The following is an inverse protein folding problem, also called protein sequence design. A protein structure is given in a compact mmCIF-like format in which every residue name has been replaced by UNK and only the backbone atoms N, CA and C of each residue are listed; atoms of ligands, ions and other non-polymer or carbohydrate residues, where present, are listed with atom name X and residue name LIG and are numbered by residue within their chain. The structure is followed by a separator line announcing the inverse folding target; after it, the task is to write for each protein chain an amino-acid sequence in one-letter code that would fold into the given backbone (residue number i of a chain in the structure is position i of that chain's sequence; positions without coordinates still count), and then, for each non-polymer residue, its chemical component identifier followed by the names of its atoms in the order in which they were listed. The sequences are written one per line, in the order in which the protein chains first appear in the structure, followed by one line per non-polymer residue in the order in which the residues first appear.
data_IF_883662704193
#
_entry.id   IF_883662704193
#
_cell.length_a   1.000
_cell.length_b   1.000
_cell.length_c   1.000
_cell.angle_alpha   90.00
_cell.angle_beta   90.00
_cell.angle_gamma   90.00
#
_symmetry.space_group_name_H-M   'P 1'
#
loop_
_entity.id
_entity.type
_entity.pdbx_description
1 polymer ?
#
# COMPACT_ATOMS: atom_id res chain seq x y z
N UNK A 1 52.21 -45.68 -4.28
CA UNK A 1 51.10 -45.12 -4.77
C UNK A 1 50.19 -45.48 -3.31
N UNK A 2 49.62 -44.90 -2.55
CA UNK A 2 48.92 -45.01 -1.20
C UNK A 2 47.80 -44.73 -1.39
N UNK A 3 46.75 -45.99 -1.03
CA UNK A 3 45.15 -45.93 -1.26
C UNK A 3 44.35 -44.94 -0.06
N UNK A 4 43.64 -44.00 -0.03
CA UNK A 4 43.26 -43.48 0.78
C UNK A 4 43.09 -44.42 2.13
N UNK A 5 43.04 -43.60 3.42
CA UNK A 5 43.02 -44.15 5.22
C UNK A 5 41.58 -44.75 5.10
N UNK A 6 41.39 -46.22 5.59
CA UNK A 6 40.52 -46.86 5.78
C UNK A 6 40.25 -46.40 7.39
N UNK A 7 38.94 -46.11 7.76
CA UNK A 7 38.73 -44.83 8.61
C UNK A 7 37.23 -46.19 9.82
N UNK A 8 37.82 -46.90 10.18
CA UNK A 8 36.88 -47.13 11.01
C UNK A 8 35.57 -46.53 11.92
N UNK A 9 34.36 -47.32 11.81
CA UNK A 9 33.36 -46.13 12.89
C UNK A 9 33.00 -48.10 13.53
N UNK A 10 32.76 -47.28 14.81
CA UNK A 10 32.70 -48.16 16.51
C UNK A 10 31.01 -48.42 15.90
N UNK A 11 31.32 -49.35 16.40
CA UNK A 11 29.62 -50.43 16.29
C UNK A 11 28.68 -49.88 17.02
N UNK A 12 27.85 -49.79 16.75
CA UNK A 12 26.34 -48.95 16.97
C UNK A 12 25.75 -50.00 18.35
N UNK A 13 26.24 -50.42 19.59
CA UNK A 13 25.89 -50.27 20.77
C UNK A 13 25.49 -48.91 21.95
N UNK A 14 24.51 -48.69 22.31
CA UNK A 14 24.79 -47.68 23.21
C UNK A 14 23.79 -45.88 22.90
N UNK A 15 22.46 -46.40 22.26
CA UNK A 15 21.73 -45.30 22.30
C UNK A 15 21.88 -44.03 22.02
N UNK A 16 22.59 -43.72 21.17
CA UNK A 16 23.22 -42.25 20.47
C UNK A 16 21.69 -41.47 19.89
N UNK A 17 21.82 -40.50 20.60
CA UNK A 17 20.27 -39.62 20.80
C UNK A 17 20.99 -38.70 19.63
N UNK A 18 20.32 -38.68 18.68
CA UNK A 18 20.96 -37.80 17.34
C UNK A 18 20.82 -36.25 17.85
N UNK A 19 22.16 -35.65 17.24
CA UNK A 19 22.07 -34.63 17.09
C UNK A 19 20.91 -33.06 16.65
N UNK A 20 20.55 -32.42 17.22
CA UNK A 20 19.70 -31.89 16.89
C UNK A 20 19.62 -30.75 15.52
N UNK A 21 19.65 -31.50 15.01
CA UNK A 21 19.55 -31.15 13.06
C UNK A 21 19.11 -29.79 13.00
N UNK A 22 17.82 -29.70 13.33
CA UNK A 22 16.67 -28.79 13.31
C UNK A 22 17.39 -27.28 14.69
N UNK A 23 18.06 -27.69 15.48
CA UNK A 23 18.81 -26.77 16.42
C UNK A 23 20.07 -25.96 15.46
N UNK A 24 20.85 -26.98 14.36
CA UNK A 24 21.90 -26.34 14.09
C UNK A 24 21.34 -25.75 12.61
N UNK A 25 20.58 -26.33 12.07
CA UNK A 25 20.32 -25.69 10.91
C UNK A 25 20.04 -24.18 11.33
N UNK A 26 18.89 -24.05 12.34
CA UNK A 26 18.12 -22.60 12.99
C UNK A 26 19.56 -21.87 13.44
N UNK A 27 20.91 -22.18 13.85
CA UNK A 27 21.69 -21.69 14.20
C UNK A 27 22.39 -21.28 13.04
N UNK A 28 22.86 -21.62 11.90
CA UNK A 28 23.08 -21.57 10.58
C UNK A 28 22.17 -20.49 10.30
N UNK A 29 21.11 -20.71 9.80
CA UNK A 29 20.07 -19.60 9.42
C UNK A 29 19.94 -18.01 10.27
N UNK A 30 20.12 -18.24 11.77
CA UNK A 30 20.80 -17.22 12.55
C UNK A 30 22.09 -16.54 12.39
N UNK A 31 22.99 -17.60 11.94
CA UNK A 31 24.40 -16.34 11.45
C UNK A 31 24.12 -15.88 9.86
N UNK A 32 23.27 -16.84 9.13
CA UNK A 32 23.48 -15.93 7.63
C UNK A 32 22.81 -15.00 7.72
N UNK A 33 21.43 -15.09 8.46
CA UNK A 33 20.07 -13.47 8.71
C UNK A 33 21.26 -12.34 9.37
N UNK A 34 22.18 -12.97 10.85
CA UNK A 34 22.85 -11.49 10.95
C UNK A 34 24.01 -11.35 10.29
N UNK A 35 24.84 -11.88 9.41
CA UNK A 35 25.72 -11.97 8.68
C UNK A 35 25.47 -10.57 7.52
N UNK A 36 23.88 -10.89 6.79
CA UNK A 36 23.20 -10.15 5.95
C UNK A 36 22.96 -8.87 6.52
N UNK A 37 22.59 -9.00 7.99
CA UNK A 37 22.01 -7.96 8.63
C UNK A 37 23.37 -7.22 8.31
N UNK A 38 24.27 -7.44 9.01
CA UNK A 38 25.45 -6.45 9.00
C UNK A 38 25.99 -5.80 7.91
N UNK A 39 26.15 -6.95 7.06
CA UNK A 39 26.50 -6.32 5.53
C UNK A 39 25.47 -5.37 4.92
N UNK A 40 24.10 -5.71 5.40
CA UNK A 40 23.18 -4.68 4.27
C UNK A 40 22.92 -3.25 5.68
N UNK A 41 23.25 -2.99 6.58
CA UNK A 41 23.11 -1.96 8.14
C UNK A 41 24.74 -1.23 7.18
N UNK A 42 24.13 -0.14 7.99
CA UNK A 42 25.53 1.37 8.49
C UNK A 42 25.76 1.22 9.41
N UNK A 43 27.50 0.97 9.73
CA UNK A 43 28.64 1.00 10.75
C UNK A 43 28.43 1.91 11.87
N UNK A 44 27.60 3.43 11.49
CA UNK A 44 27.35 4.00 12.31
C UNK A 44 26.37 4.42 13.06
N UNK A 45 25.18 4.41 12.29
CA UNK A 45 23.78 4.45 12.74
C UNK A 45 22.85 3.22 13.22
N UNK A 46 23.29 1.73 12.51
CA UNK A 46 22.40 0.36 12.86
C UNK A 46 21.33 0.29 11.58
N UNK A 47 20.93 1.76 11.03
CA UNK A 47 19.60 1.77 10.11
C UNK A 47 20.32 0.71 8.97
N UNK A 48 19.49 0.46 7.47
CA UNK A 48 19.71 0.31 6.55
C UNK A 48 21.08 1.20 5.36
N UNK A 49 21.97 0.52 5.27
CA UNK A 49 23.04 1.39 3.91
C UNK A 49 21.74 1.41 2.38
N UNK A 50 22.37 1.96 2.03
CA UNK A 50 22.78 2.38 0.80
C UNK A 50 22.74 1.02 -0.66
N UNK A 51 23.19 -0.49 -0.16
CA UNK A 51 23.21 -1.24 -0.74
C UNK A 51 22.07 -1.68 -0.43
N UNK A 52 21.37 -1.63 0.60
CA UNK A 52 20.04 -1.98 0.89
C UNK A 52 18.81 -1.50 0.15
N UNK A 53 19.38 -0.12 0.10
CA UNK A 53 17.95 0.23 -0.09
C UNK A 53 17.53 0.06 -2.03
N UNK A 54 18.92 0.02 -2.55
CA UNK A 54 19.13 0.40 -4.27
C UNK A 54 18.38 -1.57 -4.80
N UNK A 55 18.69 -2.83 -3.63
CA UNK A 55 17.88 -3.19 -3.69
C UNK A 55 16.11 -3.79 -3.63
N UNK A 56 15.82 -2.55 -2.23
CA UNK A 56 14.41 -2.76 -1.91
C UNK A 56 13.50 -1.99 -3.10
N UNK A 57 14.16 -0.49 -3.03
CA UNK A 57 13.69 0.36 -4.15
C UNK A 57 12.50 -0.47 -5.22
N UNK A 58 13.39 -1.17 -6.00
CA UNK A 58 12.85 -2.21 -7.22
C UNK A 58 11.58 -3.14 -6.74
N UNK A 59 12.40 -3.54 -5.49
CA UNK A 59 11.37 -4.75 -5.02
C UNK A 59 10.01 -3.94 -4.18
N UNK A 60 9.81 -2.91 -3.83
CA UNK A 60 8.67 -2.26 -3.37
C UNK A 60 7.73 -2.03 -4.52
N UNK A 61 8.40 -0.84 -5.63
CA UNK A 61 8.07 -0.36 -6.80
C UNK A 61 7.21 -2.14 -7.50
N UNK A 62 8.09 -3.26 -7.82
CA UNK A 62 7.31 -4.46 -8.22
C UNK A 62 6.04 -4.83 -7.42
N UNK A 63 5.77 -4.40 -5.79
CA UNK A 63 4.95 -4.81 -5.07
C UNK A 63 4.05 -3.80 -5.33
N UNK A 64 4.25 -2.65 -5.22
CA UNK A 64 3.54 -1.80 -5.80
C UNK A 64 2.62 -2.03 -6.80
N UNK A 65 3.14 -1.84 -7.70
CA UNK A 65 2.78 -2.46 -9.35
C UNK A 65 1.65 -3.55 -9.11
N UNK A 66 1.77 -4.59 -8.28
CA UNK A 66 1.41 -6.18 -8.40
C UNK A 66 0.09 -6.02 -7.40
N UNK A 67 -0.11 -4.96 -6.45
CA UNK A 67 -0.89 -5.19 -5.26
C UNK A 67 -1.72 -3.67 -5.55
N UNK A 68 -1.32 -3.17 -6.33
CA UNK A 68 -2.25 -1.52 -6.72
C UNK A 68 -2.51 -1.01 -5.46
N UNK A 69 -1.13 -1.14 -4.38
CA UNK A 69 -0.96 0.01 -3.31
C UNK A 69 -0.02 1.34 -3.66
N UNK A 70 -0.34 1.94 -2.85
CA UNK A 70 0.93 2.96 -3.64
C UNK A 70 1.87 3.06 -2.37
N UNK A 71 3.05 3.39 -2.56
CA UNK A 71 3.99 3.70 -2.07
C UNK A 71 5.20 4.98 -2.49
N UNK A 72 5.93 5.48 -1.29
CA UNK A 72 6.04 6.78 -1.60
C UNK A 72 7.80 6.98 -0.96
N UNK A 73 8.46 7.65 -1.62
CA UNK A 73 10.04 7.57 -1.26
C UNK A 73 10.23 9.09 -0.47
N UNK A 74 10.47 9.29 0.54
CA UNK A 74 11.15 10.20 1.12
C UNK A 74 12.54 10.62 1.45
N UNK A 75 13.08 11.65 1.07
CA UNK A 75 14.58 11.70 0.98
C UNK A 75 14.96 12.87 1.94
N UNK A 76 15.88 12.65 2.85
CA UNK A 76 16.17 14.04 3.73
C UNK A 76 17.59 13.92 4.48
N UNK A 77 17.89 15.36 4.13
CA UNK A 77 19.02 15.93 4.55
C UNK A 77 19.51 17.09 5.37
N UNK A 78 20.68 16.82 6.20
CA UNK A 78 20.96 17.74 7.36
C UNK A 78 21.05 19.51 6.73
N UNK A 79 20.56 20.14 7.20
CA UNK A 79 20.45 21.10 6.85
C UNK A 79 22.25 21.79 7.53
N UNK A 80 22.90 22.32 6.91
CA UNK A 80 23.98 23.08 7.39
C UNK A 80 25.27 21.92 8.18
N UNK A 81 25.03 20.41 7.80
CA UNK A 81 25.78 19.71 8.56
C UNK A 81 27.63 19.69 8.31
N UNK A 82 27.86 20.16 7.33
CA UNK A 82 29.36 20.65 7.22
C UNK A 82 29.71 21.70 8.21
N UNK A 83 29.13 22.96 8.41
CA UNK A 83 29.07 23.43 9.37
C UNK A 83 29.23 23.16 10.58
N UNK A 84 28.48 22.30 11.29
CA UNK A 84 28.46 21.94 12.24
C UNK A 84 29.73 20.44 12.49
N UNK A 85 29.89 19.91 11.90
CA UNK A 85 31.45 19.30 11.51
C UNK A 85 32.31 20.24 11.72
N UNK A 86 32.50 21.18 10.95
CA UNK A 86 33.78 22.24 10.50
C UNK A 86 33.53 23.08 12.50
N UNK A 87 32.93 23.55 12.64
CA UNK A 87 32.68 24.01 14.15
C UNK A 87 33.01 22.85 15.58
N UNK A 88 32.37 21.84 15.60
CA UNK A 88 32.22 21.10 16.59
C UNK A 88 33.20 19.38 16.70
N UNK A 89 33.74 19.73 15.22
CA UNK A 89 34.24 18.10 15.07
C UNK A 89 33.64 17.25 14.63
N UNK A 90 34.06 15.90 13.82
CA UNK A 90 33.30 14.89 13.37
C UNK A 90 32.52 13.68 14.42
N UNK A 91 33.39 14.25 15.50
CA UNK A 91 32.87 13.35 16.45
C UNK A 91 31.63 13.49 17.23
N UNK A 92 31.58 15.33 17.01
CA UNK A 92 29.97 15.71 16.78
C UNK A 92 28.99 15.31 15.96
N UNK A 93 29.45 15.43 14.82
CA UNK A 93 28.63 15.10 13.82
C UNK A 93 28.04 13.57 13.80
N UNK A 94 29.01 12.70 13.79
CA UNK A 94 28.77 11.47 14.22
C UNK A 94 27.99 10.68 15.61
N UNK A 95 27.70 11.67 16.23
CA UNK A 95 26.88 11.81 17.69
C UNK A 95 25.65 12.61 17.30
N UNK A 96 25.12 13.76 16.49
CA UNK A 96 23.87 13.95 15.66
C UNK A 96 23.22 12.56 14.91
N UNK A 97 24.10 12.10 14.06
CA UNK A 97 23.84 11.07 12.99
C UNK A 97 23.05 10.09 13.37
N UNK A 98 23.65 9.89 14.40
CA UNK A 98 23.15 8.74 15.38
C UNK A 98 21.94 9.07 15.93
N UNK A 99 21.95 10.21 16.85
CA UNK A 99 20.38 10.75 17.46
C UNK A 99 19.62 10.87 16.18
N UNK A 100 19.77 11.51 15.08
CA UNK A 100 18.59 11.86 13.99
C UNK A 100 18.20 10.77 13.37
N UNK A 101 18.98 9.27 13.33
CA UNK A 101 18.57 8.05 13.11
C UNK A 101 17.82 7.11 14.47
N UNK A 102 17.63 7.69 15.57
CA UNK A 102 16.78 7.27 16.46
C UNK A 102 15.32 8.52 16.24
N UNK A 103 15.38 9.56 16.24
CA UNK A 103 14.75 10.61 16.09
C UNK A 103 13.34 10.26 14.65
N UNK A 104 14.25 9.31 14.00
CA UNK A 104 13.64 8.71 12.69
C UNK A 104 12.58 7.59 12.54
N UNK A 105 13.67 6.80 13.26
CA UNK A 105 12.91 5.45 13.60
C UNK A 105 11.99 5.00 14.79
N UNK A 106 11.95 6.82 15.38
CA UNK A 106 10.37 7.02 16.53
C UNK A 106 9.59 7.84 15.56
N UNK A 107 9.70 8.27 14.50
CA UNK A 107 8.02 8.96 13.54
C UNK A 107 8.09 8.40 12.66
N UNK A 108 8.50 7.07 11.71
CA UNK A 108 8.12 6.11 11.09
C UNK A 108 7.13 4.92 11.35
N UNK A 109 6.26 4.41 10.71
CA UNK A 109 5.78 3.02 11.16
C UNK A 109 6.65 1.67 11.25
N UNK A 110 6.39 0.77 11.45
CA UNK A 110 6.95 -0.51 11.74
C UNK A 110 7.03 -0.96 10.11
N UNK A 111 5.80 -0.64 9.01
CA UNK A 111 5.79 -0.80 7.90
C UNK A 111 6.65 -0.18 7.05
N UNK A 112 7.61 0.58 7.55
CA UNK A 112 8.19 1.92 6.77
C UNK A 112 9.85 1.58 6.75
N UNK A 113 10.54 1.68 6.14
CA UNK A 113 11.72 1.29 6.43
C UNK A 113 12.71 2.31 5.66
N UNK A 114 14.01 2.74 6.79
CA UNK A 114 14.14 4.02 6.85
C UNK A 114 16.22 3.62 6.64
N UNK A 115 16.59 4.14 5.86
CA UNK A 115 18.00 4.25 5.12
C UNK A 115 18.74 5.24 5.67
N UNK A 116 20.32 4.74 5.51
CA UNK A 116 21.15 6.02 5.49
C UNK A 116 21.77 5.72 4.04
N UNK A 117 21.45 6.95 3.42
CA UNK A 117 21.66 6.78 1.97
C UNK A 117 23.05 7.69 1.41
N UNK A 118 23.64 8.68 2.40
CA UNK A 118 24.72 9.16 2.33
C UNK A 118 25.39 9.51 3.48
N UNK A 119 26.27 10.39 3.48
CA UNK A 119 27.04 10.72 4.51
C UNK A 119 26.21 11.79 5.64
N UNK A 120 25.08 12.49 5.05
CA UNK A 120 24.66 13.32 5.97
C UNK A 120 22.72 13.24 5.50
N UNK A 121 22.78 12.16 4.68
CA UNK A 121 21.79 12.22 3.67
C UNK A 121 20.87 10.56 4.12
N UNK A 122 19.80 10.81 4.30
CA UNK A 122 18.83 9.55 4.43
C UNK A 122 17.31 9.23 4.16
N UNK A 123 16.77 8.22 3.79
CA UNK A 123 15.73 7.55 2.91
C UNK A 123 14.58 6.81 3.49
N UNK A 124 13.92 7.46 3.50
CA UNK A 124 12.28 6.02 3.89
C UNK A 124 11.53 5.97 2.57
N UNK A 125 11.17 4.32 2.82
CA UNK A 125 10.04 4.40 1.34
C UNK A 125 8.98 3.57 2.90
N UNK A 126 8.09 4.73 2.13
CA UNK A 126 6.83 4.72 3.01
C UNK A 126 5.74 3.63 2.34
N UNK A 127 5.55 2.53 2.55
CA UNK A 127 4.45 1.23 2.10
C UNK A 127 3.35 1.65 2.13
N UNK A 128 2.53 1.07 1.30
CA UNK A 128 0.66 1.16 1.23
C UNK A 128 0.40 2.93 1.88
N UNK A 129 1.39 4.11 1.17
CA UNK A 129 0.87 5.21 1.52
C UNK A 129 1.58 6.37 0.41
N UNK A 130 0.58 7.11 -0.49
CA UNK A 130 0.89 8.22 -1.57
C UNK A 130 1.64 9.43 -0.85
N UNK A 131 1.65 10.48 -1.36
CA UNK A 131 2.33 11.25 -1.81
C UNK A 131 1.83 12.69 -0.31
N UNK A 132 0.66 12.54 0.31
CA UNK A 132 0.18 13.22 1.42
C UNK A 132 0.13 12.70 2.66
N UNK A 133 0.27 10.90 2.59
CA UNK A 133 0.22 10.43 3.99
C UNK A 133 1.88 10.96 4.18
N UNK A 134 2.55 10.70 3.01
CA UNK A 134 4.58 10.87 2.88
C UNK A 134 4.89 12.17 2.85
N UNK A 135 3.89 12.98 2.96
CA UNK A 135 4.08 14.56 2.94
C UNK A 135 3.93 14.48 4.77
N UNK A 136 2.76 14.20 5.18
CA UNK A 136 2.67 14.44 6.70
C UNK A 136 3.20 13.70 7.44
N UNK A 137 4.25 12.75 7.46
CA UNK A 137 5.07 11.87 7.89
C UNK A 137 6.06 12.27 7.79
N UNK A 138 6.72 13.40 6.70
CA UNK A 138 7.46 14.07 6.10
C UNK A 138 7.36 15.27 7.45
N UNK A 139 6.83 15.69 7.43
CA UNK A 139 6.50 17.38 8.13
C UNK A 139 6.48 16.75 9.63
N UNK A 140 6.21 15.24 10.15
CA UNK A 140 6.28 15.26 11.01
C UNK A 140 7.52 14.84 11.72
N UNK A 141 8.33 14.07 10.94
CA UNK A 141 9.84 13.92 11.11
C UNK A 141 10.38 15.28 11.51
N UNK A 142 10.39 16.55 10.23
CA UNK A 142 11.05 17.77 10.08
C UNK A 142 10.79 18.74 11.73
N UNK A 143 9.59 18.31 11.80
CA UNK A 143 8.99 19.16 13.48
C UNK A 143 9.60 18.62 14.62
N UNK A 144 10.11 16.80 14.58
CA UNK A 144 10.42 16.31 15.84
C UNK A 144 11.90 16.48 15.33
N UNK A 145 12.41 16.96 14.23
CA UNK A 145 14.47 17.10 14.09
C UNK A 145 14.61 18.48 14.76
N UNK A 146 13.75 19.69 14.12
CA UNK A 146 14.00 20.82 15.06
C UNK A 146 13.35 21.44 16.00
N UNK A 147 12.43 20.74 16.86
CA UNK A 147 12.34 20.94 18.12
C UNK A 147 13.54 19.69 19.08
N UNK A 148 14.53 18.62 18.40
CA UNK A 148 15.61 18.11 19.03
C UNK A 148 16.56 18.70 19.47
N UNK A 149 17.02 19.02 20.56
CA UNK A 149 18.45 19.15 21.29
C UNK A 149 19.30 18.35 21.25
N UNK A 150 20.45 18.47 19.38
CA UNK A 150 21.33 17.38 19.20
C UNK A 150 22.32 18.10 20.66
N UNK A 151 23.39 16.54 20.51
CA UNK A 151 24.44 17.19 21.89
C UNK A 151 25.50 17.53 20.43
N UNK A 152 26.23 18.80 21.49
CA UNK A 152 27.04 19.52 20.89
C UNK A 152 26.69 20.74 20.26
N UNK A 153 26.09 20.17 19.42
CA UNK A 153 25.37 21.00 18.35
C UNK A 153 24.60 21.99 18.31
N UNK A 154 22.89 21.53 19.31
CA UNK A 154 22.08 22.79 19.65
C UNK A 154 21.04 21.63 19.05
N UNK A 155 20.16 22.88 18.17
CA UNK A 155 19.02 22.71 17.20
C UNK A 155 19.49 22.73 16.04
N UNK A 156 19.12 21.62 15.43
CA UNK A 156 19.45 21.40 13.86
C UNK A 156 17.93 21.21 13.12
N UNK A 157 18.38 21.05 11.97
CA UNK A 157 17.07 21.48 11.00
C UNK A 157 17.20 20.19 10.01
N UNK A 158 16.02 19.69 9.06
CA UNK A 158 16.01 18.99 7.75
C UNK A 158 15.65 19.79 6.58
N UNK A 159 16.13 19.54 5.59
CA UNK A 159 15.26 19.56 4.60
C UNK A 159 14.94 18.51 3.84
N UNK A 160 13.61 18.15 3.27
CA UNK A 160 13.40 17.23 2.77
C UNK A 160 11.87 16.80 1.84
N UNK A 161 12.72 15.93 0.74
CA UNK A 161 11.77 15.78 -0.80
C UNK A 161 10.88 14.32 -0.41
N UNK A 162 9.38 14.53 -1.50
CA UNK A 162 8.93 13.41 -0.87
C UNK A 162 8.58 13.33 -2.74
N UNK A 163 8.34 11.82 -3.43
CA UNK A 163 7.45 11.66 -4.13
C UNK A 163 7.38 10.04 -4.14
N UNK A 164 6.06 10.23 -4.71
CA UNK A 164 4.89 8.78 -4.74
C UNK A 164 5.53 7.97 -5.75
N UNK A 165 5.44 6.54 -5.97
CA UNK A 165 5.93 6.06 -6.93
C UNK A 165 4.67 6.32 -8.08
N UNK A 166 5.24 6.36 -9.68
CA UNK A 166 3.94 6.23 -10.71
C UNK A 166 3.96 4.98 -11.42
N UNK A 167 2.41 4.89 -12.26
CA UNK A 167 2.53 3.65 -13.08
C UNK A 167 3.68 3.34 -14.32
N UNK A 168 4.69 3.00 -14.56
CA UNK A 168 5.56 2.64 -15.38
C UNK A 168 6.65 2.94 -15.11
N UNK A 169 7.11 3.77 -14.08
CA UNK A 169 8.12 4.76 -13.38
C UNK A 169 9.19 3.98 -12.59
N UNK A 170 10.49 3.85 -13.07
CA UNK A 170 11.57 3.13 -12.68
C UNK A 170 12.14 3.48 -11.27
N UNK A 171 12.73 2.65 -10.56
CA UNK A 171 13.33 3.54 -9.32
C UNK A 171 14.50 4.30 -9.32
N UNK A 172 15.20 4.66 -10.47
CA UNK A 172 16.19 5.50 -10.62
C UNK A 172 15.26 6.96 -11.19
N UNK A 173 14.18 6.76 -12.02
CA UNK A 173 13.64 7.88 -12.45
C UNK A 173 12.82 8.38 -10.67
N UNK A 174 12.04 7.60 -10.47
CA UNK A 174 11.56 7.46 -8.81
C UNK A 174 12.40 8.31 -8.05
N UNK A 175 13.32 8.04 -7.75
CA UNK A 175 14.24 8.80 -7.04
C UNK A 175 14.63 10.01 -7.28
N UNK A 176 14.87 10.26 -8.60
CA UNK A 176 15.48 11.74 -9.63
C UNK A 176 14.26 12.36 -8.79
N UNK A 177 12.94 11.81 -8.88
CA UNK A 177 11.37 13.10 -8.51
C UNK A 177 11.75 13.36 -7.01
N UNK A 178 12.20 12.62 -6.01
CA UNK A 178 12.56 12.59 -5.03
C UNK A 178 13.48 13.87 -4.45
N UNK A 179 14.65 13.30 -4.75
CA UNK A 179 15.61 14.37 -5.11
C UNK A 179 15.56 15.64 -5.35
N UNK A 180 15.34 15.90 -7.00
CA UNK A 180 14.45 17.05 -7.21
C UNK A 180 13.50 17.76 -6.72
N UNK A 181 12.81 17.15 -5.73
CA UNK A 181 11.66 17.91 -4.59
C UNK A 181 13.00 18.65 -3.40
N UNK A 182 13.75 17.14 -2.59
CA UNK A 182 15.07 17.82 -1.70
C UNK A 182 15.29 18.93 -2.18
N UNK A 183 16.49 18.89 -3.18
CA UNK A 183 16.76 20.04 -4.04
C UNK A 183 15.81 21.32 -3.98
N UNK A 184 14.68 21.09 -4.47
CA UNK A 184 13.65 22.50 -3.97
C UNK A 184 13.06 22.57 -2.45
N UNK A 185 13.81 21.93 -1.55
CA UNK A 185 13.14 22.27 -0.29
C UNK A 185 14.74 22.97 0.17
N UNK A 186 16.05 22.49 -0.10
CA UNK A 186 17.16 23.16 0.24
C UNK A 186 16.98 24.92 -0.63
N UNK A 187 17.25 24.97 -1.56
CA UNK A 187 16.75 26.04 -2.53
C UNK A 187 15.40 27.14 -1.94
N UNK A 188 14.54 26.44 -1.37
CA UNK A 188 13.18 27.16 -0.90
C UNK A 188 13.64 27.96 0.22
N UNK A 189 14.68 27.74 0.78
CA UNK A 189 15.44 28.63 1.95
C UNK A 189 15.09 27.21 3.24
N UNK A 190 15.28 25.98 3.40
CA UNK A 190 15.77 24.64 4.09
C UNK A 190 14.68 24.94 4.70
N UNK A 191 14.55 23.37 5.96
CA UNK A 191 13.87 23.39 7.09
C UNK A 191 12.26 23.17 6.60
N UNK A 192 12.28 22.33 5.25
CA UNK A 192 11.11 22.27 5.01
C UNK A 192 10.73 20.94 4.13
N UNK A 193 9.48 20.78 4.15
CA UNK A 193 9.22 19.44 3.27
C UNK A 193 8.84 20.24 1.52
N UNK A 194 9.14 19.10 0.84
CA UNK A 194 8.66 19.68 -1.16
C UNK A 194 7.77 18.02 -1.07
N UNK A 195 6.95 18.48 -1.70
CA UNK A 195 6.28 16.87 -2.48
C UNK A 195 5.86 17.24 -3.61
N UNK A 196 6.38 16.02 -4.61
CA UNK A 196 5.75 15.89 -5.46
C UNK A 196 4.57 15.76 -5.95
N UNK A 197 3.17 16.88 -6.57
CA UNK A 197 2.05 17.01 -6.38
C UNK A 197 1.58 16.12 -8.27
N UNK A 198 2.71 15.38 -8.67
CA UNK A 198 2.21 14.84 -9.82
C UNK A 198 1.85 12.92 -9.26
N UNK A 199 2.57 12.47 -7.63
CA UNK A 199 1.28 11.73 -6.83
C UNK A 199 0.11 11.77 -6.91
N UNK A 200 -0.83 10.92 -6.72
CA UNK A 200 -2.47 11.18 -6.96
C UNK A 200 -3.10 10.26 -6.20
N UNK A 201 -2.48 8.98 -5.46
CA UNK A 201 -3.08 8.12 -4.73
C UNK A 201 -3.68 8.59 -3.46
N UNK A 202 -3.19 9.80 -3.05
CA UNK A 202 -3.95 10.13 -1.66
C UNK A 202 -4.28 11.50 -1.89
N UNK A 203 -4.86 12.02 -3.29
CA UNK A 203 -5.86 12.58 -3.76
C UNK A 203 -7.33 11.53 -3.43
N UNK A 204 -6.89 10.13 -3.78
CA UNK A 204 -7.95 8.65 -3.86
C UNK A 204 -8.02 8.51 -2.34
N UNK A 205 -7.28 9.04 -1.08
CA UNK A 205 -7.93 8.54 0.52
C UNK A 205 -7.23 9.76 1.22
N UNK A 206 -7.41 10.93 1.09
CA UNK A 206 -6.90 12.17 1.73
C UNK A 206 -7.81 13.37 1.56
N UNK A 207 -8.93 13.48 2.25
CA UNK A 207 -9.36 13.17 3.29
C UNK A 207 -10.60 12.53 3.89
N UNK A 208 -11.75 13.36 3.66
CA UNK A 208 -12.01 14.27 2.33
C UNK A 208 -11.66 13.67 0.81
N UNK A 209 -12.80 12.90 -0.02
CA UNK A 209 -12.95 12.51 -0.89
C UNK A 209 -13.36 13.39 -1.97
N UNK A 210 -13.80 13.24 -3.31
CA UNK A 210 -14.25 12.45 -3.61
C UNK A 210 -13.63 11.81 -4.85
N UNK A 211 -12.58 12.71 -5.27
CA UNK A 211 -11.26 12.21 -6.66
C UNK A 211 -10.98 10.62 -6.15
N UNK A 212 -11.15 9.82 -4.87
CA UNK A 212 -11.07 8.60 -5.07
C UNK A 212 -11.80 7.40 -5.45
N UNK A 213 -13.24 7.79 -6.30
CA UNK A 213 -14.14 7.28 -6.58
C UNK A 213 -13.64 6.48 -7.97
N UNK A 214 -12.69 7.03 -8.63
CA UNK A 214 -12.90 6.43 -10.26
C UNK A 214 -12.29 4.71 -10.50
N UNK A 215 -13.81 3.83 -10.50
CA UNK A 215 -13.27 2.04 -9.75
C UNK A 215 -12.95 1.97 -11.45
N UNK A 216 -11.67 1.08 -11.59
CA UNK A 216 -10.47 1.14 -12.54
C UNK A 216 -10.79 -0.87 -12.77
N UNK A 217 -11.47 -1.28 -13.80
CA UNK A 217 -11.89 -2.65 -13.67
C UNK A 217 -10.26 -3.71 -13.47
N UNK A 218 -10.38 -5.07 -13.10
CA UNK A 218 -9.69 -5.76 -13.08
C UNK A 218 -9.90 -7.15 -13.24
N UNK A 219 -9.19 -8.06 -13.65
CA UNK A 219 -9.61 -9.56 -14.00
C UNK A 219 -9.81 -10.30 -12.60
N UNK A 220 -9.26 -9.80 -11.77
CA UNK A 220 -9.95 -10.50 -10.78
C UNK A 220 -10.68 -9.91 -9.43
N UNK A 221 -11.50 -9.47 -9.93
CA UNK A 221 -13.29 -9.03 -9.76
C UNK A 221 -14.14 -10.00 -10.38
N UNK A 222 -13.91 -10.87 -11.52
CA UNK A 222 -14.42 -11.30 -12.08
C UNK A 222 -14.71 -12.60 -11.85
N UNK A 223 -16.21 -13.11 -11.02
CA UNK A 223 -16.50 -14.24 -9.85
C UNK A 223 -16.94 -15.51 -10.91
N UNK A 224 -16.77 -15.63 -12.37
CA UNK A 224 -16.62 -16.80 -13.44
C UNK A 224 -17.83 -16.93 -13.87
N UNK A 225 -19.29 -15.91 -13.53
CA UNK A 225 -20.48 -16.27 -14.26
C UNK A 225 -20.32 -14.98 -15.14
N UNK A 226 -20.38 -15.53 -16.51
CA UNK A 226 -20.09 -14.21 -17.40
C UNK A 226 -21.31 -12.82 -17.24
N UNK A 227 -22.47 -13.27 -17.27
CA UNK A 227 -23.26 -12.12 -16.78
C UNK A 227 -23.44 -11.12 -16.00
N UNK A 228 -22.87 -11.55 -14.34
CA UNK A 228 -22.50 -11.39 -13.72
C UNK A 228 -21.40 -10.16 -13.57
N UNK A 229 -19.95 -10.70 -14.10
CA UNK A 229 -19.08 -10.26 -14.65
C UNK A 229 -19.15 -8.78 -15.21
N UNK A 230 -20.32 -9.31 -16.36
CA UNK A 230 -20.44 -8.07 -17.22
C UNK A 230 -21.61 -6.57 -16.43
N UNK A 231 -22.22 -7.46 -15.65
CA UNK A 231 -23.32 -6.36 -14.85
C UNK A 231 -21.70 -5.63 -14.18
N UNK A 232 -21.00 -6.48 -13.34
CA UNK A 232 -20.09 -6.03 -12.13
C UNK A 232 -19.54 -4.76 -13.12
N UNK A 233 -19.16 -4.46 -14.42
CA UNK A 233 -18.25 -3.98 -15.41
C UNK A 233 -18.85 -2.79 -15.60
N UNK A 234 -20.28 -3.09 -15.72
CA UNK A 234 -21.68 -2.15 -15.70
C UNK A 234 -21.39 -1.29 -14.97
N UNK A 235 -21.56 -1.02 -13.41
CA UNK A 235 -21.93 -1.09 -12.34
C UNK A 235 -20.89 0.21 -12.16
N UNK A 236 -19.58 -0.52 -12.35
CA UNK A 236 -18.26 0.27 -12.45
C UNK A 236 -18.22 1.42 -13.35
N UNK A 237 -18.91 1.60 -14.54
CA UNK A 237 -19.19 2.67 -15.67
C UNK A 237 -19.80 3.43 -15.24
N UNK A 238 -21.35 3.13 -14.35
CA UNK A 238 -22.05 3.78 -14.19
C UNK A 238 -21.63 4.58 -12.99
N UNK A 239 -20.64 4.43 -12.32
CA UNK A 239 -20.04 4.60 -10.93
C UNK A 239 -19.47 6.02 -11.30
N UNK A 240 -18.31 5.60 -12.45
CA UNK A 240 -17.63 6.30 -12.87
C UNK A 240 -18.86 7.50 -13.40
N UNK A 241 -19.54 7.41 -14.57
CA UNK A 241 -20.43 8.12 -14.62
C UNK A 241 -20.76 9.52 -13.58
N UNK A 242 -21.50 8.90 -12.60
CA UNK A 242 -21.81 9.22 -11.54
C UNK A 242 -20.88 10.68 -11.02
N UNK A 243 -19.94 9.71 -10.47
CA UNK A 243 -18.50 10.57 -10.24
C UNK A 243 -18.24 11.80 -10.92
N UNK A 244 -17.73 11.35 -12.28
CA UNK A 244 -17.64 12.82 -13.36
C UNK A 244 -18.64 13.17 -13.60
N UNK A 245 -20.14 12.96 -13.27
CA UNK A 245 -21.05 14.12 -13.43
C UNK A 245 -21.29 15.17 -12.25
N UNK A 246 -20.97 14.35 -10.93
CA UNK A 246 -21.20 15.24 -9.47
C UNK A 246 -19.90 16.45 -9.55
N UNK A 247 -18.80 16.01 -10.30
CA UNK A 247 -17.32 17.11 -9.96
C UNK A 247 -17.38 17.83 -11.27
N UNK A 248 -18.28 17.84 -12.25
CA UNK A 248 -18.49 18.87 -13.53
C UNK A 248 -19.35 19.66 -13.20
N UNK A 249 -20.57 19.08 -12.38
CA UNK A 249 -22.03 19.75 -12.82
C UNK A 249 -21.90 20.65 -11.81
N UNK A 250 -20.72 21.07 -11.16
CA UNK A 250 -20.74 22.30 -10.24
C UNK A 250 -21.57 22.26 -8.75
N UNK A 251 -22.39 21.51 -8.68
CA UNK A 251 -23.23 21.52 -7.48
C UNK A 251 -24.89 21.11 -7.95
N UNK A 252 -25.06 20.78 -8.81
CA UNK A 252 -26.37 21.06 -9.79
C UNK A 252 -26.81 19.71 -9.76
N UNK A 253 -28.29 19.03 -8.39
CA UNK A 253 -28.88 18.36 -7.77
C UNK A 253 -29.33 17.44 -9.35
N UNK A 254 -29.77 18.06 -10.10
CA UNK A 254 -30.78 17.44 -11.39
C UNK A 254 -30.39 16.87 -12.00
N UNK A 255 -28.47 17.29 -12.30
CA UNK A 255 -27.90 16.06 -13.21
C UNK A 255 -27.42 15.17 -12.48
N UNK A 256 -26.64 15.58 -11.19
CA UNK A 256 -26.33 14.00 -10.21
C UNK A 256 -27.37 13.63 -9.88
N UNK A 257 -28.66 13.96 -10.23
CA UNK A 257 -29.66 12.76 -9.80
C UNK A 257 -30.41 11.87 -10.82
N UNK A 258 -30.06 12.35 -12.32
CA UNK A 258 -30.43 11.70 -13.15
C UNK A 258 -29.05 10.78 -13.49
N UNK A 259 -27.60 10.80 -13.18
CA UNK A 259 -26.77 9.90 -12.92
C UNK A 259 -26.96 8.57 -12.18
N UNK A 260 -27.43 9.08 -10.32
CA UNK A 260 -27.85 8.26 -9.41
C UNK A 260 -28.80 6.97 -10.01
N UNK A 261 -29.72 7.98 -10.98
CA UNK A 261 -31.00 7.15 -11.06
C UNK A 261 -30.84 5.53 -12.15
N UNK A 262 -30.00 6.06 -12.99
CA UNK A 262 -29.09 4.93 -13.83
C UNK A 262 -28.17 4.29 -12.66
N UNK A 263 -27.64 4.60 -12.40
CA UNK A 263 -26.49 3.49 -11.17
C UNK A 263 -27.67 2.86 -10.27
N UNK A 264 -28.42 3.24 -9.58
CA UNK A 264 -29.26 2.32 -8.66
C UNK A 264 -30.41 1.35 -9.68
N UNK A 265 -30.93 1.83 -10.76
CA UNK A 265 -31.56 0.86 -11.38
C UNK A 265 -31.10 -0.28 -11.96
N UNK A 266 -29.32 -0.22 -11.91
CA UNK A 266 -28.66 -0.89 -12.29
C UNK A 266 -27.91 -2.07 -10.87
N UNK A 267 -28.14 -1.16 -9.87
CA UNK A 267 -27.84 -2.03 -8.48
C UNK A 267 -28.91 -2.98 -7.75
N UNK A 268 -30.19 -2.42 -8.21
CA UNK A 268 -31.11 -3.30 -7.85
C UNK A 268 -31.59 -4.43 -8.68
N UNK A 269 -31.12 -4.19 -10.38
CA UNK A 269 -31.44 -5.30 -11.18
C UNK A 269 -30.02 -6.30 -10.76
N UNK A 270 -28.94 -6.20 -10.88
CA UNK A 270 -28.04 -6.57 -10.33
C UNK A 270 -28.47 -7.71 -9.05
N UNK A 271 -28.49 -7.17 -8.21
CA UNK A 271 -28.73 -7.73 -6.48
C UNK A 271 -30.03 -8.80 -6.87
N UNK A 272 -31.53 -8.50 -7.26
CA UNK A 272 -32.40 -9.29 -7.94
C UNK A 272 -32.08 -10.11 -8.98
N UNK A 273 -30.98 -10.13 -9.74
CA UNK A 273 -29.91 -11.74 -10.59
C UNK A 273 -29.51 -12.15 -9.82
N UNK A 274 -28.21 -11.62 -9.06
CA UNK A 274 -27.71 -12.29 -8.12
C UNK A 274 -28.17 -12.90 -7.06
N UNK A 275 -28.86 -12.89 -6.18
CA UNK A 275 -29.95 -13.25 -5.44
C UNK A 275 -30.86 -14.85 -6.36
N UNK A 276 -31.31 -14.47 -7.03
CA UNK A 276 -32.20 -15.39 -7.82
C UNK A 276 -30.75 -16.75 -8.37
N UNK A 277 -29.80 -16.04 -8.97
CA UNK A 277 -27.91 -17.32 -9.01
C UNK A 277 -28.03 -18.08 -7.54
N UNK A 278 -28.09 -17.12 -6.39
CA UNK A 278 -27.26 -17.98 -4.97
C UNK A 278 -28.25 -18.71 -4.94
N UNK A 279 -29.52 -18.31 -4.75
CA UNK A 279 -30.78 -19.52 -4.62
C UNK A 279 -31.11 -20.80 -5.36
N UNK A 280 -30.42 -20.53 -6.52
CA UNK A 280 -30.19 -22.27 -7.85
C UNK A 280 -28.97 -22.56 -7.65
N UNK A 281 -27.92 -22.09 -6.94
CA UNK A 281 -26.92 -22.78 -6.73
C UNK A 281 -26.90 -22.85 -5.19
N UNK A 282 -28.15 -22.74 -4.49
CA UNK A 282 -28.28 -23.08 -2.69
C UNK A 282 -26.95 -22.62 -1.89
N UNK A 283 -27.05 -21.22 -1.98
CA UNK A 283 -25.99 -20.58 -0.90
C UNK A 283 -26.52 -20.39 0.37
N UNK A 284 -26.06 -20.60 1.29
CA UNK A 284 -26.18 -21.04 2.88
C UNK A 284 -26.29 -19.82 3.29
N UNK A 285 -25.66 -18.75 2.95
CA UNK A 285 -25.53 -17.36 3.53
C UNK A 285 -26.79 -16.39 2.84
N UNK A 286 -27.59 -17.25 1.99
CA UNK A 286 -28.66 -15.97 1.07
C UNK A 286 -29.44 -15.27 1.84
N UNK A 287 -30.09 -15.42 2.92
CA UNK A 287 -30.66 -14.72 4.04
C UNK A 287 -30.34 -13.56 4.27
N UNK A 288 -29.11 -13.50 4.53
CA UNK A 288 -27.85 -12.95 5.41
C UNK A 288 -27.28 -11.86 4.12
N UNK A 289 -27.37 -12.47 3.11
CA UNK A 289 -27.01 -11.52 1.86
C UNK A 289 -28.07 -10.29 1.24
N UNK A 290 -29.38 -11.50 1.59
CA UNK A 290 -30.61 -10.40 1.12
C UNK A 290 -30.52 -9.05 1.92
N UNK A 291 -30.00 -9.50 3.62
CA UNK A 291 -30.39 -8.66 4.20
C UNK A 291 -29.59 -7.30 4.29
N UNK A 292 -28.24 -7.97 3.68
CA UNK A 292 -27.32 -6.52 3.39
C UNK A 292 -28.04 -5.72 2.25
N UNK A 293 -28.34 -6.41 1.10
CA UNK A 293 -28.58 -5.90 -0.13
C UNK A 293 -30.06 -4.73 0.31
N UNK A 294 -30.65 -5.30 0.70
CA UNK A 294 -32.38 -4.30 1.40
C UNK A 294 -31.38 -3.27 2.34
N UNK A 295 -30.82 -3.56 3.10
CA UNK A 295 -29.67 -2.67 4.01
C UNK A 295 -28.96 -1.22 3.18
N UNK A 296 -28.32 -1.91 2.39
CA UNK A 296 -28.04 -0.98 1.01
C UNK A 296 -28.50 0.20 0.30
N UNK A 297 -29.82 -0.19 0.22
CA UNK A 297 -30.50 -0.05 -0.89
C UNK A 297 -31.45 1.26 -0.34
N UNK A 298 -31.92 0.35 1.56
CA UNK A 298 -32.47 1.43 2.52
C UNK A 298 -31.70 2.41 2.18
N UNK A 299 -30.81 2.70 2.61
CA UNK A 299 -29.41 3.42 2.97
C UNK A 299 -29.02 4.63 1.95
N UNK A 300 -29.35 3.71 0.48
CA UNK A 300 -29.09 4.93 -0.62
C UNK A 300 -30.17 5.74 -0.30
N UNK A 301 -31.54 5.60 -0.12
CA UNK A 301 -32.95 5.98 -0.54
C UNK A 301 -33.01 6.78 0.76
N UNK A 302 -32.61 6.60 1.81
CA UNK A 302 -32.21 7.21 2.76
C UNK A 302 -31.52 8.76 3.25
N UNK A 303 -29.90 8.38 2.55
CA UNK A 303 -29.03 9.10 2.00
C UNK A 303 -29.82 10.31 0.82
N UNK A 304 -30.12 9.80 -0.34
CA UNK A 304 -30.79 10.92 -1.47
C UNK A 304 -31.92 11.61 -0.78
N UNK A 305 -33.03 11.04 0.43
CA UNK A 305 -33.86 11.68 1.21
C UNK A 305 -33.54 13.10 1.91
N UNK A 306 -31.89 12.57 2.52
CA UNK A 306 -31.47 13.57 3.15
C UNK A 306 -31.00 14.85 2.44
N UNK A 307 -29.91 14.20 1.13
CA UNK A 307 -29.67 15.18 -0.04
C UNK A 307 -30.96 16.33 -0.63
N UNK A 308 -31.77 15.63 -0.99
CA UNK A 308 -32.65 16.09 -1.53
C UNK A 308 -34.00 16.97 -0.70
N UNK A 309 -33.24 17.20 0.63
CA UNK A 309 -34.08 18.01 1.33
C UNK A 309 -33.08 18.79 2.25
N UNK A 310 -31.26 19.17 2.01
CA UNK A 310 -30.65 19.57 2.72
C UNK A 310 -29.82 19.73 3.33
N UNK A 311 -30.58 18.60 4.29
CA UNK A 311 -29.90 17.76 5.32
C UNK A 311 -28.05 17.09 5.34
N UNK A 312 -28.21 16.82 4.02
CA UNK A 312 -26.75 16.16 3.69
C UNK A 312 -26.22 16.89 2.33
N UNK A 313 -25.23 16.92 2.40
CA UNK A 313 -23.92 16.83 1.09
C UNK A 313 -24.04 15.84 0.15
N UNK A 314 -24.01 16.18 -1.37
CA UNK A 314 -24.11 15.43 -2.48
C UNK A 314 -22.59 14.59 -2.85
N UNK A 315 -21.59 14.55 -1.67
CA UNK A 315 -20.54 13.98 -2.23
C UNK A 315 -20.70 12.48 -0.98
N UNK A 316 -21.57 12.68 -0.23
CA UNK A 316 -21.99 11.65 1.11
C UNK A 316 -22.87 10.60 -0.06
N UNK A 317 -23.14 11.11 -1.05
CA UNK A 317 -24.34 10.37 -1.63
C UNK A 317 -23.56 9.34 -2.55
N UNK A 318 -22.80 10.06 -3.41
CA UNK A 318 -21.44 9.45 -4.61
C UNK A 318 -20.35 8.42 -3.52
N UNK A 319 -20.33 9.40 -2.55
CA UNK A 319 -19.47 7.96 -1.94
C UNK A 319 -20.13 6.74 -1.09
N UNK A 320 -21.06 6.76 -0.50
CA UNK A 320 -21.89 5.66 -0.43
C UNK A 320 -21.67 4.76 -1.44
N UNK A 321 -22.14 5.13 -2.62
CA UNK A 321 -22.63 4.39 -3.96
C UNK A 321 -21.45 3.73 -4.46
N UNK A 322 -20.86 4.57 -5.03
CA UNK A 322 -19.64 4.13 -5.64
C UNK A 322 -18.54 3.28 -4.66
N UNK A 323 -18.12 3.61 -3.20
CA UNK A 323 -17.59 3.48 -2.17
C UNK A 323 -17.82 1.95 -1.47
N UNK A 324 -19.20 2.53 -1.10
CA UNK A 324 -19.95 1.05 -0.63
C UNK A 324 -20.25 0.01 -0.99
N UNK A 325 -21.64 0.50 -1.80
CA UNK A 325 -22.23 -0.38 -2.58
C UNK A 325 -21.35 -0.78 -4.09
N UNK A 326 -20.69 -0.01 -4.81
CA UNK A 326 -19.90 -0.86 -6.22
C UNK A 326 -18.44 -1.30 -5.36
N UNK A 327 -17.46 -0.41 -4.35
CA UNK A 327 -16.30 -0.78 -4.27
C UNK A 327 -16.40 -1.92 -3.62
N UNK A 328 -16.87 -1.66 -2.28
CA UNK A 328 -16.99 -2.42 -0.91
C UNK A 328 -17.19 -3.65 -1.35
N UNK A 329 -18.86 -3.77 -1.29
CA UNK A 329 -19.68 -4.64 -1.59
C UNK A 329 -19.43 -5.91 -2.70
N UNK A 330 -19.32 -5.28 -3.73
CA UNK A 330 -18.79 -6.47 -4.65
C UNK A 330 -16.77 -7.01 -4.86
N UNK A 331 -16.27 -6.37 -3.99
CA UNK A 331 -14.91 -6.77 -3.32
C UNK A 331 -15.21 -7.76 -2.25
N UNK A 332 -16.18 -7.62 -1.37
CA UNK A 332 -16.05 -8.84 -0.55
C UNK A 332 -17.18 -9.23 0.09
N UNK A 333 -18.34 -9.10 -0.22
CA UNK A 333 -19.38 -9.89 0.16
C UNK A 333 -19.72 -11.39 -0.74
N UNK A 334 -19.81 -10.79 -2.01
CA UNK A 334 -20.01 -11.80 -3.43
C UNK A 334 -18.66 -12.42 -3.89
N UNK A 335 -17.39 -12.26 -3.05
CA UNK A 335 -16.34 -13.32 -2.80
C UNK A 335 -16.99 -14.25 -2.36
N UNK A 336 -17.77 -14.18 -0.94
CA UNK A 336 -17.96 -15.57 -0.38
C UNK A 336 -18.55 -16.58 -0.88
N UNK A 337 -19.38 -16.15 -2.43
CA UNK A 337 -20.14 -17.43 -2.90
C UNK A 337 -19.22 -17.28 -4.30
N UNK A 338 -17.77 -16.72 -4.77
CA UNK A 338 -17.08 -17.39 -5.97
C UNK A 338 -16.74 -18.81 -6.52
N UNK A 339 -16.79 -19.45 -4.77
CA UNK A 339 -16.24 -20.70 -5.11
C UNK A 339 -17.54 -21.78 -5.37
N UNK A 340 -18.75 -20.82 -5.52
CA UNK A 340 -20.19 -21.53 -5.93
C UNK A 340 -20.10 -21.79 -7.73
N UNK A 341 -19.66 -20.33 -8.01
CA UNK A 341 -19.53 -20.76 -9.75
C UNK A 341 -18.18 -21.28 -10.10
N UNK A 342 -16.85 -21.13 -9.84
CA UNK A 342 -15.90 -21.85 -10.09
C UNK A 342 -16.25 -23.27 -10.00
N UNK A 343 -16.52 -24.05 -9.17
CA UNK A 343 -16.89 -25.74 -9.14
C UNK A 343 -17.63 -25.99 -10.77
N UNK A 344 -18.18 -24.65 -11.06
CA UNK A 344 -19.12 -25.09 -12.54
C UNK A 344 -18.35 -25.56 -13.68
N UNK A 345 -17.14 -25.00 -13.47
CA UNK A 345 -16.59 -25.27 -14.99
C UNK A 345 -15.49 -26.28 -14.97
N UNK A 346 -15.61 -27.42 -13.83
CA UNK A 346 -14.42 -28.68 -13.58
C UNK A 346 -15.70 -30.14 -13.51
N UNK A 347 -16.73 -29.50 -14.46
CA UNK A 347 -17.92 -30.39 -14.45
C UNK A 347 -18.88 -30.97 -16.14
N UNK A 348 -17.87 -30.36 -16.98
CA UNK A 348 -18.18 -30.76 -18.58
C UNK A 348 -16.77 -31.72 -19.05
N UNK A 349 -16.39 -32.57 -18.59
CA UNK A 349 -15.08 -33.49 -18.97
C UNK A 349 -15.50 -34.69 -18.76
N UNK A 350 -16.40 -35.24 -20.06
CA UNK A 350 -17.25 -36.81 -20.30
C UNK A 350 -15.27 -37.58 -20.40
N UNK A 351 -15.84 -38.60 -19.64
CA UNK A 351 -14.81 -39.80 -19.88
C UNK A 351 -14.81 -40.41 -21.35
N UNK A 352 -13.80 -40.68 -21.09
CA UNK A 352 -13.16 -41.03 -23.11
C UNK A 352 -13.39 -42.58 -22.78
N UNK A 353 -14.52 -43.23 -23.80
CA UNK A 353 -14.33 -44.51 -23.50
C UNK A 353 -13.49 -45.55 -24.05
N UNK A 354 -12.43 -44.65 -25.30
CA UNK A 354 -11.51 -45.21 -26.17
C UNK A 354 -10.57 -46.07 -25.91
N UNK A 355 -10.54 -46.98 -24.47
CA UNK A 355 -9.25 -47.57 -24.11
C UNK A 355 -9.97 -49.37 -24.44
N UNK A 356 -9.14 -50.04 -24.87
CA UNK A 356 -9.00 -51.43 -25.12
C UNK A 356 -8.09 -51.95 -26.37
#
# INVERSE_FOLDING_TARGET
MNGPPQVDWPSAEGGCRAPDVCAELVWHRRRITELERRVASDSLTGLWNRAHFERLIESERDRSLRYRQPVSLILFDIDHFKQANDCHGHQAGDSVLRELALVAQSAIRVSDELFRWGGEEFAVIAASTGHRGAGRLAETLRQRVAAQTFPFVGALTVSIGVAEHLDAESGDAWFRRADAMLYAAKQGGRNRVRTDARGNSDAWAGEQGPAALRLAWQECYECGEPSIDAEHRTLFDLSNALIDTFLDGGGDFAEVASAYDRLMTHIEAHFAHEEALLAQRGFAGLDAHRRAHAGLLKRAGELRGAVASGAAGLGGLVEFLAGEVVARHLFRADREFFTLFARAADQSGEPDPSVK
#
